data_IF_327946182330
#
_entry.id   IF_327946182330
#
_cell.length_a   1.000
_cell.length_b   1.000
_cell.length_c   1.000
_cell.angle_alpha   90.00
_cell.angle_beta   90.00
_cell.angle_gamma   90.00
#
_symmetry.space_group_name_H-M   'P 1'
#
loop_
_entity.id
_entity.type
_entity.pdbx_description
1 polymer ?
#
# COMPACT_ATOMS: atom_id res chain seq x y z
N UNK A 1 -3.64 -15.11 16.55
CA UNK A 1 -4.10 -15.27 15.32
C UNK A 1 -2.42 -16.23 15.04
N UNK A 2 -2.27 -17.29 14.24
CA UNK A 2 -0.82 -17.96 13.81
C UNK A 2 -0.18 -17.16 13.63
N UNK A 3 1.20 -16.91 14.14
CA UNK A 3 2.26 -15.86 13.60
C UNK A 3 2.70 -16.47 12.63
N UNK A 4 2.28 -16.58 11.22
CA UNK A 4 3.35 -16.85 9.74
C UNK A 4 4.52 -16.46 9.99
N UNK A 5 5.34 -17.61 9.51
CA UNK A 5 6.96 -17.79 9.44
C UNK A 5 7.17 -16.40 8.18
N UNK A 6 8.66 -16.21 8.27
CA UNK A 6 8.96 -15.24 6.99
C UNK A 6 8.54 -16.16 5.59
N UNK A 7 9.14 -17.85 5.98
CA UNK A 7 9.05 -18.09 4.59
C UNK A 7 7.65 -18.41 4.18
N UNK A 8 6.74 -18.65 4.96
CA UNK A 8 5.27 -19.23 4.20
C UNK A 8 5.20 -17.73 4.06
N UNK A 9 4.83 -16.76 4.65
CA UNK A 9 4.90 -15.73 3.95
C UNK A 9 5.61 -15.26 2.44
N UNK A 10 6.50 -15.31 2.37
CA UNK A 10 7.69 -15.56 1.36
C UNK A 10 6.51 -16.14 0.25
N UNK A 11 6.36 -17.72 0.46
CA UNK A 11 5.94 -18.41 -0.32
C UNK A 11 4.40 -17.62 -1.12
N UNK A 12 3.74 -17.24 -0.10
CA UNK A 12 2.48 -16.35 -0.75
C UNK A 12 2.20 -15.30 -1.28
N UNK A 13 3.83 -14.45 -0.97
CA UNK A 13 3.81 -13.45 -1.73
C UNK A 13 4.13 -13.78 -3.27
N UNK A 14 5.18 -14.75 -3.57
CA UNK A 14 5.47 -15.06 -4.40
C UNK A 14 4.57 -15.82 -5.56
N UNK A 15 3.84 -16.94 -4.72
CA UNK A 15 2.61 -17.33 -5.24
C UNK A 15 1.47 -16.19 -6.09
N UNK A 16 1.42 -15.40 -5.28
CA UNK A 16 0.76 -14.29 -5.10
C UNK A 16 0.21 -12.97 -6.53
N UNK A 17 2.14 -13.00 -6.42
CA UNK A 17 2.72 -12.10 -7.57
C UNK A 17 2.86 -12.66 -8.97
N UNK A 18 3.36 -14.11 -9.18
CA UNK A 18 3.13 -15.07 -10.26
C UNK A 18 1.93 -14.90 -10.97
N UNK A 19 0.82 -15.59 -9.70
CA UNK A 19 -0.36 -15.13 -10.42
C UNK A 19 -1.40 -13.82 -11.29
N UNK A 20 -0.49 -12.77 -10.82
CA UNK A 20 -0.33 -11.41 -10.87
C UNK A 20 0.16 -11.40 -12.45
N UNK A 21 0.78 -12.34 -13.06
CA UNK A 21 2.01 -12.07 -13.73
C UNK A 21 2.82 -10.85 -13.82
N UNK A 22 3.33 -11.18 -12.14
CA UNK A 22 4.97 -10.24 -12.17
C UNK A 22 5.68 -11.44 -11.90
N UNK A 23 6.67 -11.50 -12.58
CA UNK A 23 8.18 -12.33 -11.90
C UNK A 23 9.02 -11.38 -11.00
N UNK A 24 9.28 -11.78 -10.41
CA UNK A 24 10.63 -11.27 -9.62
C UNK A 24 11.47 -11.88 -9.68
N UNK A 25 11.80 -13.07 -10.65
CA UNK A 25 13.02 -13.67 -11.30
C UNK A 25 13.86 -13.11 -11.57
N UNK A 26 13.54 -11.61 -12.76
CA UNK A 26 14.25 -10.73 -13.46
C UNK A 26 14.66 -9.18 -12.74
N UNK A 27 14.59 -9.95 -11.35
CA UNK A 27 15.72 -8.85 -10.92
C UNK A 27 16.41 -9.24 -9.86
N UNK A 28 17.86 -8.36 -9.57
CA UNK A 28 18.95 -9.38 -8.56
C UNK A 28 18.28 -9.69 -7.28
N UNK A 29 19.02 -10.85 -6.92
CA UNK A 29 19.05 -11.35 -5.66
C UNK A 29 18.78 -10.54 -4.10
N UNK A 30 19.49 -9.55 -4.10
CA UNK A 30 20.50 -8.37 -3.27
C UNK A 30 21.44 -7.68 -4.13
N UNK A 31 20.90 -6.45 -4.37
CA UNK A 31 22.15 -5.54 -5.15
C UNK A 31 21.65 -3.93 -4.80
N UNK A 32 22.75 -3.17 -3.83
CA UNK A 32 22.54 -2.34 -2.91
C UNK A 32 21.81 -1.00 -3.76
N UNK A 33 23.09 -0.77 -4.81
CA UNK A 33 22.45 -0.10 -5.95
C UNK A 33 21.46 0.13 -6.38
N UNK A 34 21.01 -1.41 -6.60
CA UNK A 34 19.56 -1.19 -7.58
C UNK A 34 18.44 -0.62 -6.64
N UNK A 35 17.57 0.10 -7.60
CA UNK A 35 16.52 0.64 -7.36
C UNK A 35 15.37 -0.35 -6.59
N UNK A 36 15.56 -1.66 -7.42
CA UNK A 36 14.69 -2.86 -6.00
C UNK A 36 15.61 -4.22 -6.82
N UNK A 37 15.56 -4.63 -5.24
CA UNK A 37 15.97 -6.11 -5.55
C UNK A 37 15.04 -7.11 -5.25
N UNK A 38 15.39 -8.59 -4.95
CA UNK A 38 14.00 -9.51 -4.52
C UNK A 38 14.46 -9.60 -3.00
N UNK A 39 15.42 -9.22 -2.32
CA UNK A 39 14.81 -9.56 -0.28
C UNK A 39 14.21 -7.91 -0.07
N UNK A 40 14.93 -6.80 -0.74
CA UNK A 40 13.80 -5.97 -0.25
C UNK A 40 12.34 -5.60 -1.00
N UNK A 41 11.71 -6.35 -1.63
CA UNK A 41 10.49 -6.27 -2.47
C UNK A 41 10.06 -7.19 -1.53
N UNK A 42 10.77 -8.30 -1.02
CA UNK A 42 10.04 -9.89 -0.13
C UNK A 42 10.00 -8.95 1.43
N UNK A 43 10.90 -8.35 1.74
CA UNK A 43 10.93 -7.67 3.33
C UNK A 43 9.62 -6.67 3.22
N UNK A 44 9.88 -5.84 2.13
CA UNK A 44 8.32 -4.84 2.09
C UNK A 44 7.51 -5.35 1.96
N UNK A 45 7.04 -6.21 1.24
CA UNK A 45 5.82 -7.18 0.98
C UNK A 45 4.86 -7.85 2.36
N UNK A 46 6.16 -8.46 3.01
CA UNK A 46 6.30 -8.91 4.74
C UNK A 46 5.89 -8.27 5.76
N UNK A 47 6.45 -6.57 5.99
CA UNK A 47 6.19 -5.64 6.36
C UNK A 47 4.77 -5.27 6.29
N UNK A 48 4.45 -5.20 5.22
CA UNK A 48 2.75 -4.23 4.38
C UNK A 48 1.62 -6.16 4.98
N UNK A 49 2.00 -6.93 5.31
CA UNK A 49 0.99 -8.07 5.29
C UNK A 49 1.26 -8.43 6.78
N UNK A 50 1.94 -7.87 7.48
CA UNK A 50 1.63 -8.04 9.26
C UNK A 50 1.26 -6.60 9.38
N UNK A 51 1.52 -5.54 9.06
CA UNK A 51 0.76 -4.28 9.54
C UNK A 51 -0.14 -3.46 9.16
N UNK A 52 -0.70 -3.85 7.88
CA UNK A 52 -1.95 -3.16 6.93
C UNK A 52 -3.25 -3.94 7.54
N UNK A 53 -3.35 -5.15 6.74
CA UNK A 53 -4.70 -6.37 7.03
C UNK A 53 -4.84 -5.95 8.45
N UNK A 54 -4.07 -6.14 9.51
CA UNK A 54 -5.18 -6.30 10.65
C UNK A 54 -5.15 -5.14 10.94
N UNK A 55 -4.53 -3.90 10.67
CA UNK A 55 -5.07 -2.56 10.75
C UNK A 55 -5.86 -2.06 10.31
N UNK A 56 -6.62 -2.31 8.74
CA UNK A 56 -7.86 -2.07 8.27
C UNK A 56 -8.95 -3.07 8.65
N UNK A 57 -8.66 -4.34 9.18
CA UNK A 57 -9.73 -5.36 9.72
C UNK A 57 -9.87 -4.75 10.60
N UNK A 58 -9.42 -4.26 11.95
CA UNK A 58 -9.69 -3.62 13.44
C UNK A 58 -9.97 -2.18 12.93
N UNK A 59 -10.03 -1.40 11.61
CA UNK A 59 -10.93 -0.37 11.52
C UNK A 59 -12.42 -0.37 11.60
N UNK A 60 -12.98 0.39 12.78
CA UNK A 60 -14.43 0.66 12.78
C UNK A 60 -14.69 1.98 12.48
N UNK A 61 -16.20 2.64 11.30
CA UNK A 61 -16.06 3.51 11.23
C UNK A 61 -17.35 4.01 12.30
N UNK A 62 -17.05 4.95 12.83
CA UNK A 62 -17.67 5.51 13.84
C UNK A 62 -18.92 6.43 13.31
N UNK A 63 -20.02 5.89 13.20
CA UNK A 63 -21.10 6.21 12.46
C UNK A 63 -21.38 7.93 12.72
N UNK A 64 -21.30 8.54 13.77
CA UNK A 64 -21.19 9.84 14.36
C UNK A 64 -19.95 10.60 14.42
N UNK A 65 -18.77 9.93 13.47
CA UNK A 65 -17.85 11.07 12.49
C UNK A 65 -18.53 11.33 11.44
N UNK A 66 -18.62 13.07 11.53
CA UNK A 66 -18.61 13.34 10.19
C UNK A 66 -17.53 13.38 9.09
N UNK A 67 -17.57 12.89 8.04
CA UNK A 67 -17.17 12.36 7.13
C UNK A 67 -16.42 14.12 6.51
N UNK A 68 -15.03 14.06 6.34
CA UNK A 68 -14.23 15.03 5.80
C UNK A 68 -15.11 15.76 4.65
N UNK A 69 -16.04 17.06 4.39
CA UNK A 69 -16.41 17.94 3.43
C UNK A 69 -15.53 17.88 2.55
N UNK A 70 -15.89 16.76 1.31
CA UNK A 70 -15.00 17.01 -0.03
C UNK A 70 -15.32 18.12 -0.68
N UNK A 71 -14.58 19.69 -0.38
CA UNK A 71 -14.85 20.61 -1.42
C UNK A 71 -15.15 20.08 -2.56
N UNK A 72 -16.01 21.06 -3.25
CA UNK A 72 -15.27 22.10 -3.86
C UNK A 72 -15.75 23.51 -2.92
N UNK A 73 -14.83 24.37 -2.35
CA UNK A 73 -14.98 25.70 -2.12
C UNK A 73 -15.29 26.28 -3.43
N UNK A 74 -16.71 27.12 -2.92
CA UNK A 74 -17.16 27.58 -4.04
C UNK A 74 -16.28 28.84 -4.76
N UNK A 75 -15.49 28.53 -5.90
CA UNK A 75 -14.57 29.06 -6.89
C UNK A 75 -14.94 30.19 -6.59
N UNK A 76 -15.51 31.57 -5.82
CA UNK A 76 -15.09 32.57 -6.21
C UNK A 76 -13.79 33.68 -7.52
N UNK A 77 -14.95 33.36 -8.12
CA UNK A 77 -14.28 34.30 -9.50
C UNK A 77 -13.97 35.44 -8.91
N UNK A 78 -13.25 36.74 -8.81
CA UNK A 78 -12.86 37.44 -8.76
C UNK A 78 -13.30 38.24 -10.08
N UNK A 79 -15.00 38.42 -9.38
CA UNK A 79 -15.16 39.80 -10.85
C UNK A 79 -14.18 41.03 -10.78
N UNK A 80 -13.14 41.29 -11.95
CA UNK A 80 -13.34 42.55 -11.97
C UNK A 80 -14.07 43.67 -12.51
N UNK A 81 -14.73 44.30 -11.68
CA UNK A 81 -15.39 45.60 -11.63
C UNK A 81 -14.58 46.55 -12.40
N UNK A 82 -15.41 46.74 -13.76
CA UNK A 82 -14.87 47.54 -14.94
C UNK A 82 -15.49 49.04 -14.52
N UNK A 83 -14.44 50.24 -14.96
CA UNK A 83 -14.72 51.26 -14.74
C UNK A 83 -14.04 52.48 -13.26
#
# INVERSE_FOLDING_TARGET
MQELTDAELDAYILARLEALGVDLGVLPEEEEDAPADRRRILRSARRFLRSTPPALADFEIDPQEVPPIMYPAEFRGRTREED
#
